data_IF_815174890753
#
_entry.id   IF_815174890753
#
_cell.length_a   1.000
_cell.length_b   1.000
_cell.length_c   1.000
_cell.angle_alpha   90.00
_cell.angle_beta   90.00
_cell.angle_gamma   90.00
#
_symmetry.space_group_name_H-M   'P 1'
#
loop_
_entity.id
_entity.type
_entity.pdbx_description
1 polymer ?
#
# COMPACT_ATOMS: atom_id res chain seq x y z
N UNK A 1 -12.67 -28.82 5.05
CA UNK A 1 -12.83 -27.92 6.13
C UNK A 1 -11.59 -26.76 5.59
N UNK A 2 -12.63 -25.74 4.84
CA UNK A 2 -11.77 -24.26 4.50
C UNK A 2 -11.13 -24.29 5.89
N UNK A 3 -9.89 -23.45 5.11
CA UNK A 3 -8.60 -23.19 6.24
C UNK A 3 -8.93 -21.64 6.67
N UNK A 4 -9.99 -21.26 7.46
CA UNK A 4 -10.57 -19.87 8.10
C UNK A 4 -9.14 -19.08 7.79
N UNK A 5 -9.09 -17.68 7.24
CA UNK A 5 -8.28 -16.93 7.94
C UNK A 5 -8.59 -16.17 9.21
N UNK A 6 -7.12 -15.68 10.42
CA UNK A 6 -6.80 -16.12 11.16
C UNK A 6 -6.37 -14.19 11.67
N UNK A 7 -6.36 -13.61 10.19
CA UNK A 7 -5.81 -12.27 10.31
C UNK A 7 -5.80 -11.58 8.76
N UNK A 8 -6.27 -10.49 8.90
CA UNK A 8 -6.05 -9.77 7.44
C UNK A 8 -5.09 -8.54 7.39
N UNK A 9 -4.12 -8.57 6.95
CA UNK A 9 -3.25 -7.43 6.26
C UNK A 9 -3.39 -6.64 5.32
N UNK A 10 -3.62 -5.67 5.40
CA UNK A 10 -3.74 -4.78 4.11
C UNK A 10 -2.53 -3.53 3.41
N UNK A 11 -2.25 -3.44 2.28
CA UNK A 11 -1.70 -1.95 1.69
C UNK A 11 -2.93 -1.39 2.04
N UNK A 12 -2.44 0.18 1.95
CA UNK A 12 -3.09 1.58 2.27
C UNK A 12 -3.55 1.98 0.27
N UNK A 13 -2.54 2.48 -0.07
CA UNK A 13 -2.77 3.35 -1.00
C UNK A 13 -2.64 2.03 -2.21
N UNK A 14 -3.94 2.64 -3.20
CA UNK A 14 -4.07 1.42 -4.32
C UNK A 14 -4.73 0.50 -3.93
N UNK A 15 -5.26 0.31 -2.23
CA UNK A 15 -5.66 -0.87 -1.73
C UNK A 15 -6.80 -0.46 -1.29
N UNK A 16 -6.51 -0.09 0.09
CA UNK A 16 -8.00 0.73 0.34
C UNK A 16 -8.59 1.69 -0.12
N UNK A 17 -8.09 2.61 -0.67
CA UNK A 17 -8.14 3.98 -1.01
C UNK A 17 -7.60 4.24 -2.59
N UNK A 18 -8.32 5.29 -3.37
CA UNK A 18 -7.72 6.05 -4.53
C UNK A 18 -6.59 7.23 -3.86
N UNK A 19 -5.64 6.67 -3.63
CA UNK A 19 -4.77 8.33 -3.08
C UNK A 19 -4.14 9.01 -4.40
N UNK A 20 -4.23 8.48 -5.74
CA UNK A 20 -3.58 8.87 -6.31
C UNK A 20 -3.85 10.13 -6.85
N UNK A 21 -4.91 10.84 -6.92
CA UNK A 21 -5.21 12.26 -7.40
C UNK A 21 -4.29 12.83 -6.29
N UNK A 22 -4.43 12.59 -5.00
CA UNK A 22 -3.36 13.37 -3.91
C UNK A 22 -1.96 13.29 -4.28
N UNK A 23 -1.74 12.08 -4.71
CA UNK A 23 -0.33 11.70 -4.75
C UNK A 23 0.05 12.64 -5.90
N UNK A 24 -0.48 12.49 -6.89
CA UNK A 24 -0.24 13.53 -8.12
C UNK A 24 -0.38 14.95 -8.08
N UNK A 25 -1.25 15.30 -7.54
CA UNK A 25 -0.94 16.78 -6.81
C UNK A 25 0.37 16.95 -5.73
N UNK A 26 0.34 16.73 -4.88
CA UNK A 26 1.76 16.41 -4.02
C UNK A 26 2.67 16.38 -4.32
N UNK A 27 2.69 15.70 -5.61
CA UNK A 27 4.38 15.60 -6.52
C UNK A 27 4.30 16.67 -6.97
N UNK A 28 3.36 17.26 -8.02
CA UNK A 28 3.75 18.65 -8.60
C UNK A 28 3.81 19.67 -7.94
N UNK A 29 3.46 19.72 -6.66
CA UNK A 29 3.81 20.81 -5.20
C UNK A 29 4.96 20.56 -5.38
N UNK A 30 5.33 19.71 -5.05
CA UNK A 30 7.12 19.10 -4.69
C UNK A 30 8.23 19.50 -5.77
N UNK A 31 7.40 19.17 -7.36
CA UNK A 31 8.24 19.66 -8.29
C UNK A 31 8.21 21.15 -8.24
N UNK A 32 7.21 21.81 -8.30
CA UNK A 32 7.31 23.54 -8.37
C UNK A 32 8.47 23.42 -7.27
N UNK A 33 8.89 23.38 -6.15
CA UNK A 33 9.44 23.94 -5.29
C UNK A 33 11.06 23.61 -5.67
N UNK A 34 11.08 22.15 -6.12
CA UNK A 34 12.45 21.05 -6.29
C UNK A 34 12.82 21.59 -7.74
N UNK A 35 12.56 21.41 -8.91
CA UNK A 35 12.80 21.46 -9.97
C UNK A 35 11.37 21.97 -11.05
N UNK A 36 11.40 23.41 -10.55
CA UNK A 36 10.29 24.38 -11.65
C UNK A 36 10.20 23.90 -13.04
N UNK A 37 11.29 23.46 -13.40
CA UNK A 37 11.71 23.53 -15.22
C UNK A 37 10.69 21.90 -15.38
N UNK A 38 10.03 21.40 -14.50
CA UNK A 38 9.57 20.25 -14.81
C UNK A 38 8.11 20.57 -14.73
N UNK A 39 7.50 21.84 -14.53
CA UNK A 39 6.28 21.84 -14.18
C UNK A 39 5.42 22.64 -15.58
N UNK A 40 4.16 22.83 -15.46
CA UNK A 40 3.65 23.54 -16.50
C UNK A 40 3.46 22.72 -17.84
N UNK A 41 4.29 22.83 -18.67
CA UNK A 41 4.04 22.20 -20.07
C UNK A 41 5.32 20.99 -20.06
N UNK A 42 5.93 21.19 -19.26
CA UNK A 42 6.79 20.12 -19.59
C UNK A 42 7.07 19.38 -18.22
N UNK A 43 5.29 19.31 -17.57
CA UNK A 43 4.96 18.43 -16.88
C UNK A 43 5.49 16.68 -17.24
N UNK A 44 5.95 16.22 -16.28
CA UNK A 44 6.00 14.51 -16.95
C UNK A 44 4.81 14.14 -17.40
N UNK A 45 4.98 13.06 -18.05
CA UNK A 45 3.67 12.63 -18.86
C UNK A 45 2.42 12.37 -17.47
N UNK A 46 3.41 11.35 -16.81
CA UNK A 46 3.36 10.23 -16.21
C UNK A 46 2.15 11.20 -14.50
N UNK A 47 2.42 11.78 -14.71
CA UNK A 47 1.69 12.96 -13.33
C UNK A 47 0.66 13.75 -14.39
N UNK A 48 -0.07 13.51 -15.46
CA UNK A 48 -1.11 13.97 -16.02
C UNK A 48 -2.37 13.77 -15.93
N UNK A 49 -2.36 12.30 -15.55
CA UNK A 49 -4.04 11.86 -14.97
C UNK A 49 -3.51 10.08 -14.46
N UNK A 50 -4.52 9.76 -14.00
CA UNK A 50 -4.44 8.79 -12.62
C UNK A 50 -3.90 7.25 -13.44
N UNK A 51 -4.19 6.97 -14.55
CA UNK A 51 -3.57 6.13 -15.11
C UNK A 51 -2.78 5.81 -15.77
N UNK A 52 -1.88 7.09 -16.56
CA UNK A 52 -0.38 6.84 -16.67
C UNK A 52 0.21 7.06 -15.06
N UNK A 53 -0.36 7.64 -14.05
CA UNK A 53 0.18 7.59 -13.03
C UNK A 53 0.37 6.37 -12.17
N UNK A 54 -0.67 5.22 -12.48
CA UNK A 54 -0.69 4.20 -11.95
C UNK A 54 0.23 3.33 -12.97
N UNK A 55 0.45 3.53 -14.28
CA UNK A 55 1.28 2.54 -14.87
C UNK A 55 2.42 2.91 -14.75
N UNK A 56 2.98 4.11 -14.39
CA UNK A 56 4.08 4.59 -13.38
C UNK A 56 4.76 4.02 -12.35
N UNK A 57 4.07 4.03 -11.24
CA UNK A 57 3.89 3.35 -9.94
C UNK A 57 3.97 1.93 -10.17
N UNK A 58 3.51 1.50 -10.83
CA UNK A 58 3.26 -0.24 -11.20
C UNK A 58 4.78 -0.46 -11.79
N UNK A 59 5.50 0.12 -12.35
CA UNK A 59 6.83 -0.38 -13.09
C UNK A 59 8.24 -0.38 -12.60
N UNK A 60 7.85 0.78 -11.63
CA UNK A 60 8.59 1.63 -10.74
C UNK A 60 9.12 0.57 -9.44
N UNK A 61 10.17 -0.20 -9.03
CA UNK A 61 10.62 -0.82 -7.97
C UNK A 61 10.11 0.02 -7.15
N UNK A 62 10.58 1.01 -6.42
CA UNK A 62 10.09 2.13 -5.77
C UNK A 62 10.11 3.58 -6.52
N UNK A 63 9.64 4.15 -5.16
CA UNK A 63 9.49 5.91 -5.50
C UNK A 63 10.66 6.47 -5.56
N UNK A 64 12.08 5.81 -5.78
CA UNK A 64 13.08 6.88 -6.21
C UNK A 64 13.70 6.56 -7.87
N UNK A 65 13.32 5.14 -8.60
CA UNK A 65 12.99 4.80 -9.27
C UNK A 65 11.91 5.29 -10.08
N UNK A 66 10.62 5.93 -9.38
CA UNK A 66 9.86 6.64 -9.80
C UNK A 66 10.02 8.22 -10.19
N UNK A 67 10.61 8.55 -9.41
CA UNK A 67 11.27 9.97 -9.82
C UNK A 67 12.44 10.17 -10.77
N UNK A 68 13.41 9.17 -10.48
CA UNK A 68 14.53 8.75 -11.20
C UNK A 68 13.99 8.75 -13.20
N UNK A 69 13.62 7.69 -13.06
CA UNK A 69 13.36 7.26 -14.46
C UNK A 69 12.55 7.26 -14.94
N UNK A 70 11.24 8.10 -14.55
CA UNK A 70 9.88 8.16 -15.14
C UNK A 70 9.49 10.36 -14.86
N UNK A 71 10.24 10.60 -13.79
CA UNK A 71 10.03 12.25 -13.72
C UNK A 71 11.63 12.67 -14.08
N UNK A 72 11.80 12.26 -14.63
CA UNK A 72 13.66 13.13 -14.66
C UNK A 72 14.13 13.41 -14.39
N UNK A 73 13.76 13.19 -12.54
CA UNK A 73 14.81 14.18 -11.86
C UNK A 73 16.44 12.83 -11.96
N UNK A 74 17.55 13.82 -10.90
CA UNK A 74 18.39 13.32 -10.83
C UNK A 74 18.56 12.94 -9.62
N UNK A 75 19.54 12.52 -8.74
CA UNK A 75 19.79 11.59 -7.78
C UNK A 75 19.23 13.31 -6.38
N UNK A 76 20.19 14.10 -6.41
CA UNK A 76 20.01 14.82 -5.77
C UNK A 76 18.80 15.76 -5.59
N UNK A 77 18.29 15.67 -6.62
CA UNK A 77 16.48 16.21 -6.88
C UNK A 77 15.68 15.34 -5.82
N UNK A 78 15.88 14.04 -6.39
CA UNK A 78 15.07 12.75 -5.97
C UNK A 78 15.21 13.11 -4.46
N UNK A 79 16.99 13.34 -3.90
CA UNK A 79 16.67 13.34 -2.41
C UNK A 79 15.89 14.69 -1.82
N UNK A 80 15.82 15.88 -2.72
CA UNK A 80 15.56 17.21 -2.09
C UNK A 80 13.67 17.06 -2.12
N UNK A 81 13.53 15.74 -3.25
CA UNK A 81 11.34 16.17 -3.28
C UNK A 81 11.58 14.79 -2.15
N UNK A 82 12.04 13.81 -1.93
CA UNK A 82 12.07 13.32 -0.92
C UNK A 82 11.85 13.59 0.52
N UNK A 83 12.59 14.37 0.98
CA UNK A 83 12.40 15.54 2.16
C UNK A 83 11.36 16.38 2.39
N UNK A 84 10.65 16.88 1.36
CA UNK A 84 9.66 17.46 1.09
C UNK A 84 8.28 17.05 1.38
N UNK A 85 8.37 15.89 0.28
CA UNK A 85 6.87 15.02 0.82
C UNK A 85 6.20 14.64 1.66
N UNK A 86 6.57 14.50 2.80
CA UNK A 86 5.46 14.41 3.89
C UNK A 86 4.70 15.95 4.18
N UNK A 87 5.55 17.08 4.02
CA UNK A 87 5.19 17.81 5.01
C UNK A 87 3.92 18.28 4.01
N UNK A 88 4.32 17.83 2.76
CA UNK A 88 3.26 18.40 1.32
C UNK A 88 2.20 17.72 1.20
N UNK A 89 2.39 16.29 1.55
CA UNK A 89 1.17 15.46 1.89
C UNK A 89 0.42 15.64 3.04
N UNK A 90 0.77 16.06 4.07
CA UNK A 90 0.07 16.75 5.23
C UNK A 90 -0.63 17.98 5.04
N UNK A 91 -0.41 18.98 3.96
CA UNK A 91 -0.79 20.01 3.93
C UNK A 91 -1.70 20.25 2.86
N UNK A 92 -1.67 18.84 2.00
CA UNK A 92 -2.16 19.00 0.75
C UNK A 92 -3.74 18.65 1.27
N UNK A 93 -4.54 19.25 0.72
CA UNK A 93 -6.12 18.82 0.49
C UNK A 93 -6.90 17.95 -0.47
N UNK A 94 -6.42 17.85 -1.17
CA UNK A 94 -7.27 16.88 -2.05
C UNK A 94 -7.60 15.19 -1.42
N UNK A 95 -8.84 15.46 -1.48
CA UNK A 95 -9.53 14.24 -1.09
C UNK A 95 -8.66 12.86 -1.47
N UNK A 96 -8.72 11.90 -0.34
CA UNK A 96 -8.44 10.43 -0.66
C UNK A 96 -9.71 9.52 -0.27
N UNK A 97 -10.42 9.16 -1.78
CA UNK A 97 -11.42 8.52 -1.49
C UNK A 97 -11.15 6.83 -1.45
N UNK A 98 -12.14 6.14 -0.52
CA UNK A 98 -12.11 4.43 -0.03
C UNK A 98 -12.50 3.88 -1.13
N UNK A 99 -12.03 2.96 -2.02
CA UNK A 99 -12.21 2.34 -3.07
C UNK A 99 -13.78 1.92 -2.86
N UNK A 100 -14.88 1.97 -3.82
CA UNK A 100 -16.32 0.97 -3.37
C UNK A 100 -16.34 -0.60 -2.73
N UNK A 101 -16.73 -0.79 -2.03
CA UNK A 101 -17.38 -2.39 -1.65
C UNK A 101 -15.76 -2.45 -0.31
N UNK A 102 -14.46 -1.35 0.10
CA UNK A 102 -13.77 -1.89 0.85
C UNK A 102 -14.53 -1.63 2.42
N UNK A 103 -15.20 -0.43 2.96
CA UNK A 103 -16.10 0.04 3.55
C UNK A 103 -17.61 -1.05 4.55
N UNK A 104 -17.67 -1.83 2.70
CA UNK A 104 -18.53 -3.13 3.54
C UNK A 104 -17.73 -4.71 3.85
N UNK A 105 -16.42 -4.42 2.92
CA UNK A 105 -15.70 -5.57 3.00
C UNK A 105 -14.78 -5.60 4.83
N UNK A 106 -14.02 -4.65 4.79
CA UNK A 106 -13.89 -4.49 6.57
C UNK A 106 -14.57 -4.48 7.77
N UNK A 107 -15.74 -4.28 7.22
CA UNK A 107 -17.03 -4.48 8.52
C UNK A 107 -17.37 -5.66 8.25
N UNK A 108 -17.65 -6.39 7.29
CA UNK A 108 -17.76 -7.73 7.23
C UNK A 108 -16.77 -9.25 7.78
N UNK A 109 -15.31 -8.46 7.71
CA UNK A 109 -14.56 -8.79 8.50
C UNK A 109 -13.96 -8.35 10.15
N UNK A 110 -15.23 -7.92 10.47
CA UNK A 110 -14.86 -6.91 11.73
C UNK A 110 -14.71 -8.43 12.78
N UNK A 111 -15.09 -9.64 12.84
CA UNK A 111 -15.12 -10.94 13.87
C UNK A 111 -13.13 -11.06 13.57
N UNK A 112 -12.54 -10.54 12.76
CA UNK A 112 -11.17 -11.24 12.77
C UNK A 112 -10.49 -9.72 12.93
N UNK A 113 -9.15 -10.13 13.31
CA UNK A 113 -7.62 -9.19 13.66
C UNK A 113 -7.46 -8.82 12.34
N UNK A 114 -7.78 -7.22 11.81
CA UNK A 114 -6.58 -6.76 10.80
C UNK A 114 -6.18 -5.42 11.33
N UNK A 115 -4.98 -5.40 10.43
CA UNK A 115 -3.94 -4.68 10.55
C UNK A 115 -3.67 -3.91 9.09
N UNK A 116 -2.85 -2.96 9.06
CA UNK A 116 -2.66 -2.18 7.63
C UNK A 116 -0.88 -1.70 8.32
N UNK A 117 -0.05 -2.06 6.79
CA UNK A 117 1.34 -2.21 6.91
C UNK A 117 1.83 -1.16 5.31
N UNK A 118 1.83 0.09 5.28
CA UNK A 118 1.74 0.70 4.14
C UNK A 118 2.98 1.50 4.51
N UNK A 119 3.84 1.87 2.83
CA UNK A 119 5.08 3.34 2.99
C UNK A 119 4.00 5.05 3.13
N UNK A 120 2.84 4.35 3.54
CA UNK A 120 2.29 5.84 4.05
C UNK A 120 2.54 6.38 5.67
N UNK A 121 1.88 7.53 5.86
CA UNK A 121 2.29 7.96 7.49
C UNK A 121 1.23 7.18 7.87
N UNK A 122 1.36 6.62 9.16
CA UNK A 122 0.57 6.38 9.96
C UNK A 122 -0.41 6.83 10.60
N UNK A 123 0.06 8.09 10.77
CA UNK A 123 -1.18 9.16 10.61
C UNK A 123 -1.91 9.35 10.01
N UNK A 124 -1.71 9.61 8.14
CA UNK A 124 -2.32 9.83 7.27
C UNK A 124 -3.91 8.77 7.11
N UNK A 125 -3.11 7.45 7.35
CA UNK A 125 -3.90 6.41 6.91
C UNK A 125 -5.24 6.60 7.99
N UNK A 126 -4.62 6.38 9.29
CA UNK A 126 -5.39 6.93 10.74
C UNK A 126 -6.50 7.50 10.43
N UNK A 127 -6.32 9.44 9.95
CA UNK A 127 -7.18 10.18 9.57
C UNK A 127 -8.32 9.50 8.24
N UNK A 128 -7.65 9.36 7.41
CA UNK A 128 -8.39 9.02 6.16
C UNK A 128 -9.71 7.42 6.57
N UNK A 129 -9.12 6.83 7.67
CA UNK A 129 -9.85 5.52 8.16
C UNK A 129 -10.94 6.10 8.83
N UNK A 130 -10.50 6.93 9.85
CA UNK A 130 -11.45 7.97 10.87
C UNK A 130 -12.84 8.41 10.15
N UNK A 131 -11.98 8.97 8.56
CA UNK A 131 -13.42 9.73 8.02
C UNK A 131 -14.40 8.93 7.61
N UNK A 132 -13.49 7.52 6.56
CA UNK A 132 -14.64 6.71 6.54
C UNK A 132 -15.31 5.64 7.48
N UNK A 133 -15.19 5.90 8.50
CA UNK A 133 -15.82 5.10 10.00
C UNK A 133 -15.12 3.74 10.16
N UNK A 134 -14.15 3.35 9.32
CA UNK A 134 -13.82 1.72 9.62
C UNK A 134 -12.33 1.81 10.62
N UNK A 135 -11.53 2.70 11.00
CA UNK A 135 -10.23 3.12 11.49
C UNK A 135 -10.69 1.94 12.72
N UNK A 136 -11.83 1.71 13.49
CA UNK A 136 -11.97 0.69 14.75
C UNK A 136 -11.82 -0.52 14.21
N UNK A 137 -11.39 -1.20 13.30
CA UNK A 137 -11.42 -2.37 12.81
C UNK A 137 -10.07 -2.89 12.13
N UNK A 138 -9.03 -1.61 12.28
CA UNK A 138 -7.78 -2.38 12.24
C UNK A 138 -7.54 -2.11 14.14
N UNK A 139 -6.74 -3.37 13.92
CA UNK A 139 -5.95 -3.55 15.37
C UNK A 139 -4.46 -3.17 15.34
N UNK A 140 -3.54 -3.22 14.27
CA UNK A 140 -2.57 -2.43 14.31
C UNK A 140 -2.32 -1.82 12.68
N UNK A 141 -2.15 -0.41 12.81
CA UNK A 141 -1.71 0.38 11.83
C UNK A 141 -0.18 0.46 12.36
N UNK A 142 0.81 -0.17 10.64
CA UNK A 142 2.28 0.73 10.57
C UNK A 142 2.28 1.17 9.07
N UNK A 143 2.47 2.45 9.46
CA UNK A 143 3.59 3.58 8.41
C UNK A 143 4.64 3.47 8.45
N UNK A 144 5.27 4.33 7.50
CA UNK A 144 7.04 4.28 7.11
C UNK A 144 7.71 4.97 8.31
N UNK A 145 7.12 5.86 8.78
CA UNK A 145 8.07 6.34 9.95
C UNK A 145 8.24 5.59 11.13
N UNK A 146 7.75 4.69 11.24
CA UNK A 146 7.32 3.09 12.39
C UNK A 146 8.75 2.07 11.49
N UNK A 147 8.72 2.32 10.62
CA UNK A 147 10.14 1.32 9.61
C UNK A 147 11.42 2.28 9.13
N UNK A 148 12.58 1.46 9.89
CA UNK A 148 13.72 1.90 9.29
C UNK A 148 13.97 1.55 7.76
N UNK A 149 14.25 2.68 7.08
CA UNK A 149 14.23 2.86 5.48
C UNK A 149 14.66 1.95 4.89
N UNK A 150 15.95 1.07 5.75
CA UNK A 150 16.27 -0.32 4.89
C UNK A 150 15.91 -1.60 4.55
N UNK A 151 14.83 -1.72 5.65
CA UNK A 151 13.91 -2.41 6.10
C UNK A 151 12.09 -2.16 5.25
N UNK A 152 12.28 -1.20 4.49
CA UNK A 152 11.26 -0.81 3.71
C UNK A 152 10.59 -1.82 2.91
N UNK A 153 8.83 -2.19 2.32
CA UNK A 153 8.62 -2.90 1.76
C UNK A 153 9.83 -3.04 0.61
N UNK A 154 10.46 -3.99 0.09
CA UNK A 154 9.46 -5.76 0.56
C UNK A 154 9.90 -6.06 1.60
N UNK A 155 11.08 -5.69 2.16
CA UNK A 155 11.58 -6.19 3.43
C UNK A 155 10.31 -6.33 4.39
N UNK A 156 10.31 -7.73 5.74
CA UNK A 156 9.27 -8.37 5.75
C UNK A 156 9.08 -7.77 7.33
N UNK A 157 9.78 -6.63 7.61
CA UNK A 157 9.95 -5.71 9.09
C UNK A 157 8.73 -5.40 9.36
N UNK A 158 8.23 -4.49 8.67
CA UNK A 158 6.84 -3.61 9.16
C UNK A 158 5.59 -4.60 8.95
N UNK A 159 5.65 -5.98 8.77
CA UNK A 159 4.48 -6.43 8.14
C UNK A 159 4.39 -7.73 9.81
N UNK A 160 5.84 -8.13 9.70
CA UNK A 160 6.22 -8.85 11.18
C UNK A 160 5.98 -7.82 12.58
N UNK A 161 6.31 -6.50 12.40
CA UNK A 161 5.39 -5.81 13.69
C UNK A 161 4.31 -5.64 13.68
N UNK A 162 3.61 -5.48 12.66
CA UNK A 162 2.21 -5.15 12.54
C UNK A 162 1.73 -6.73 13.13
N UNK A 163 2.07 -7.83 12.90
CA UNK A 163 1.65 -9.38 13.46
C UNK A 163 2.45 -9.36 14.67
N UNK A 164 3.36 -8.89 15.33
CA UNK A 164 3.78 -8.84 16.74
C UNK A 164 2.58 -8.28 17.62
N UNK A 165 2.01 -7.02 17.05
CA UNK A 165 1.42 -6.63 17.61
C UNK A 165 -0.61 -6.61 17.92
N UNK A 166 -0.52 -7.35 16.95
CA UNK A 166 -1.94 -8.15 16.92
C UNK A 166 -1.82 -9.60 17.79
N UNK A 167 -0.86 -10.39 17.80
CA UNK A 167 -0.98 -11.61 18.70
C UNK A 167 0.69 -11.44 18.99
N UNK A 168 0.74 -11.87 20.48
CA UNK A 168 1.84 -12.62 21.47
C UNK A 168 2.40 -14.06 20.79
N UNK A 169 1.90 -14.61 20.46
CA UNK A 169 2.26 -15.96 19.77
C UNK A 169 1.89 -15.90 17.94
N UNK A 170 2.52 -16.45 17.39
CA UNK A 170 2.35 -16.33 15.87
C UNK A 170 2.52 -18.11 15.67
N UNK A 171 1.56 -18.76 15.55
CA UNK A 171 1.47 -20.07 15.18
C UNK A 171 0.60 -20.72 14.72
N UNK A 172 0.36 -21.40 13.70
CA UNK A 172 -0.61 -22.01 13.06
C UNK A 172 -1.81 -21.63 12.53
N UNK A 173 -1.59 -20.10 12.26
CA UNK A 173 -2.21 -19.20 11.53
C UNK A 173 -2.10 -18.86 10.37
N UNK A 174 -3.02 -18.94 9.13
CA UNK A 174 -3.75 -17.99 8.40
C UNK A 174 -3.34 -16.85 8.11
N UNK A 175 -2.67 -16.08 7.26
CA UNK A 175 -2.43 -14.45 7.39
C UNK A 175 -2.78 -14.18 5.68
N UNK A 176 -3.93 -13.38 5.54
CA UNK A 176 -4.18 -13.17 4.10
C UNK A 176 -3.60 -11.80 3.98
N UNK A 177 -2.20 -11.50 2.69
CA UNK A 177 -1.98 -9.79 3.03
C UNK A 177 -2.24 -9.60 1.73
N UNK A 178 -3.42 -8.53 1.62
CA UNK A 178 -3.87 -7.69 0.73
C UNK A 178 -2.90 -6.40 -0.03
N UNK A 179 -2.90 -6.33 -1.50
CA UNK A 179 -2.10 -5.02 -1.90
C UNK A 179 -2.23 -4.93 -3.37
N UNK A 180 -2.12 -3.74 -4.10
CA UNK A 180 -1.80 -4.10 -5.32
C UNK A 180 -0.72 -3.69 -6.28
N UNK A 181 0.18 -3.97 -5.73
CA UNK A 181 1.67 -4.09 -6.25
C UNK A 181 2.41 -5.34 -6.15
N UNK A 182 3.10 -5.83 -7.34
CA UNK A 182 4.25 -7.09 -7.22
C UNK A 182 5.10 -7.06 -5.90
N UNK A 183 5.33 -5.77 -5.53
CA UNK A 183 6.06 -5.80 -4.12
C UNK A 183 5.12 -6.20 -2.98
N UNK A 184 4.05 -6.30 -2.79
CA UNK A 184 3.42 -7.18 -1.62
C UNK A 184 3.36 -8.26 -1.69
N UNK A 185 3.66 -9.08 -2.94
CA UNK A 185 3.74 -10.50 -3.13
C UNK A 185 5.11 -10.78 -2.67
N UNK A 186 6.17 -10.35 -2.87
CA UNK A 186 7.30 -10.32 -2.61
C UNK A 186 7.44 -9.97 -0.79
N UNK A 187 6.75 -9.08 -0.56
CA UNK A 187 6.64 -8.77 0.77
C UNK A 187 5.90 -9.79 2.15
N UNK A 188 4.85 -10.07 1.30
CA UNK A 188 4.08 -11.29 1.66
C UNK A 188 5.18 -12.50 2.05
N UNK A 189 5.74 -12.87 0.44
CA UNK A 189 6.92 -14.23 0.82
C UNK A 189 7.52 -13.84 1.60
N UNK A 190 8.32 -12.66 1.88
CA UNK A 190 9.29 -12.16 2.52
C UNK A 190 8.81 -12.57 4.65
N UNK A 191 8.04 -12.45 4.33
CA UNK A 191 7.40 -12.38 5.87
C UNK A 191 7.11 -14.04 6.37
N UNK A 192 6.68 -14.63 5.30
CA UNK A 192 6.63 -15.67 5.53
C UNK A 192 7.87 -17.10 5.45
N UNK A 193 9.12 -16.39 5.09
CA UNK A 193 10.24 -16.80 5.57
C UNK A 193 11.03 -16.22 6.66
N UNK A 194 10.28 -15.74 7.46
CA UNK A 194 10.55 -15.30 8.61
C UNK A 194 9.65 -15.84 9.73
N UNK A 195 8.69 -16.14 9.98
CA UNK A 195 7.50 -16.93 10.30
C UNK A 195 7.32 -18.49 10.46
N UNK A 196 7.23 -19.04 11.85
CA UNK A 196 7.23 -20.17 11.70
C UNK A 196 6.54 -20.79 10.49
N UNK A 197 6.91 -21.94 9.95
CA UNK A 197 6.49 -22.49 9.37
C UNK A 197 5.28 -23.57 9.45
N UNK A 198 4.77 -23.41 10.46
CA UNK A 198 2.81 -24.22 11.12
C UNK A 198 2.14 -22.59 10.60
N UNK A 199 2.38 -21.57 10.07
CA UNK A 199 1.60 -20.40 9.79
C UNK A 199 1.91 -20.26 8.47
N UNK A 200 0.81 -19.91 7.39
CA UNK A 200 0.27 -19.85 6.05
C UNK A 200 0.33 -18.50 6.07
N UNK A 201 0.68 -17.68 5.00
CA UNK A 201 0.88 -16.58 4.12
C UNK A 201 0.27 -16.99 2.77
N UNK A 202 -0.62 -15.86 2.57
CA UNK A 202 -1.55 -15.96 1.29
C UNK A 202 -1.32 -14.67 1.04
N UNK A 203 -0.87 -14.47 -0.21
CA UNK A 203 -0.56 -13.17 -1.14
C UNK A 203 -2.19 -12.95 -2.14
N UNK A 204 -2.86 -11.64 -1.94
CA UNK A 204 -3.85 -11.32 -2.55
C UNK A 204 -3.13 -10.08 -3.44
N UNK A 205 -3.69 -10.31 -5.05
CA UNK A 205 -3.35 -8.84 -4.98
C UNK A 205 -4.70 -8.61 -5.42
N UNK A 206 -4.74 -6.64 -5.77
CA UNK A 206 -6.01 -6.27 -6.09
C UNK A 206 -5.70 -5.84 -7.49
N UNK A 207 -6.63 -5.80 -8.33
CA UNK A 207 -6.62 -5.22 -9.86
C UNK A 207 -7.45 -4.06 -9.93
N UNK A 208 -8.16 -3.86 -9.22
CA UNK A 208 -9.29 -2.13 -9.31
C UNK A 208 -8.73 -1.25 -9.30
N UNK A 209 -7.34 -1.15 -8.92
CA UNK A 209 -6.91 -0.02 -9.12
C UNK A 209 -5.48 0.05 -10.17
N UNK A 210 -5.95 -0.07 -11.52
CA UNK A 210 -4.99 -0.32 -12.56
C UNK A 210 -4.23 -1.41 -12.47
N UNK A 211 -3.79 -1.83 -11.46
CA UNK A 211 -2.58 -3.04 -11.71
C UNK A 211 -2.87 -4.49 -12.72
N UNK A 212 -1.65 -4.56 -13.14
CA UNK A 212 -1.86 -5.95 -14.13
C UNK A 212 -1.40 -6.98 -13.50
N UNK A 213 -1.84 -7.71 -12.61
CA UNK A 213 -1.54 -8.94 -11.50
C UNK A 213 -0.76 -10.13 -12.54
N UNK A 214 -1.52 -10.39 -14.07
CA UNK A 214 -1.24 -11.26 -14.40
C UNK A 214 0.01 -11.12 -15.00
N UNK A 215 0.48 -9.92 -15.66
CA UNK A 215 1.97 -9.63 -15.92
C UNK A 215 3.08 -9.96 -15.30
N UNK A 216 2.77 -9.66 -13.80
CA UNK A 216 4.11 -9.88 -12.88
C UNK A 216 4.81 -11.08 -12.71
N UNK A 217 6.01 -10.93 -12.56
CA UNK A 217 6.94 -11.91 -12.02
C UNK A 217 6.49 -12.52 -11.26
N UNK A 218 6.29 -11.88 -10.25
CA UNK A 218 5.87 -13.22 -8.95
C UNK A 218 4.62 -12.72 -8.86
N UNK A 219 3.73 -14.44 -8.88
CA UNK A 219 2.74 -14.02 -9.56
C UNK A 219 1.60 -14.28 -7.72
N UNK A 220 0.18 -13.43 -7.56
CA UNK A 220 0.05 -14.01 -6.00
C UNK A 220 -1.01 -15.31 -6.05
N UNK A 221 -1.41 -15.62 -4.84
CA UNK A 221 -2.05 -16.79 -4.90
C UNK A 221 -3.56 -16.32 -5.33
N UNK A 222 -3.74 -15.21 -5.11
CA UNK A 222 -5.19 -14.85 -5.39
C UNK A 222 -5.23 -13.51 -6.10
N UNK A 223 -6.09 -12.95 -7.21
CA UNK A 223 -6.45 -11.70 -7.91
C UNK A 223 -7.49 -11.51 -8.06
N UNK A 224 -8.07 -10.87 -6.96
CA UNK A 224 -9.50 -9.93 -7.33
C UNK A 224 -9.72 -8.51 -8.15
N UNK A 225 -10.96 -8.42 -8.02
CA UNK A 225 -11.44 -7.40 -9.21
C UNK A 225 -11.98 -6.54 -7.66
N UNK A 226 -12.37 -6.99 -7.21
CA UNK A 226 -13.70 -5.71 -5.91
C UNK A 226 -13.54 -6.59 -4.77
N UNK A 227 -13.38 -5.34 -3.96
CA UNK A 227 -12.94 -5.83 -2.23
C UNK A 227 -13.56 -6.83 -1.85
N UNK A 228 -14.89 -6.92 -1.95
CA UNK A 228 -15.80 -7.85 -1.42
C UNK A 228 -15.64 -9.38 -1.67
N UNK A 229 -14.61 -9.35 -2.54
CA UNK A 229 -14.13 -11.05 -2.95
C UNK A 229 -13.25 -11.52 -1.67
N UNK A 230 -12.55 -10.24 -0.98
CA UNK A 230 -12.11 -10.76 0.24
C UNK A 230 -12.71 -11.48 1.61
N UNK A 231 -14.12 -11.34 1.46
CA UNK A 231 -14.61 -11.79 2.07
C UNK A 231 -14.93 -13.61 1.99
N UNK A 232 -15.23 -13.61 0.95
CA UNK A 232 -15.13 -15.21 -0.10
C UNK A 232 -13.82 -16.25 0.34
N UNK A 233 -12.90 -15.36 0.21
CA UNK A 233 -11.39 -15.72 0.52
C UNK A 233 -11.41 -16.40 1.52
N UNK A 234 -10.93 -15.28 2.42
CA UNK A 234 -10.94 -15.26 3.73
C UNK A 234 -11.89 -16.14 5.11
N UNK A 235 -13.60 -16.72 4.17
CA UNK A 235 -14.26 -17.88 4.78
C UNK A 235 -14.29 -18.99 4.18
N UNK A 236 -13.02 -19.15 3.42
CA UNK A 236 -13.33 -20.59 2.69
C UNK A 236 -13.98 -21.61 1.70
#
# INVERSE_FOLDING_TARGET
>A
MGVQADVVLWDFDGTLVNSAPKNIATTIEVLTEVVPHLVGPNLPRWLSNVDDYHFANHLAANWRELYIDFYGLTMEETDAAGALWGDYQASNRTPVEVYDGVTETVTALADRPQGICSQNSSQNIVEVLEEAGVAKHFHSVVGYEQVPFEHSKPEPYGGLKCLARIFSELENKTIYYIGDHEGDVIFTRNIASQVCSSNRLVSVAVAYSGGQPQDWQNQPDHVIQDPREVIGLVNG
#
